data_IF_220330275585
#
_entry.id   IF_220330275585
#
_cell.length_a   1.000
_cell.length_b   1.000
_cell.length_c   1.000
_cell.angle_alpha   90.00
_cell.angle_beta   90.00
_cell.angle_gamma   90.00
#
_symmetry.space_group_name_H-M   'P 1'
#
loop_
_entity.id
_entity.type
_entity.pdbx_description
1 polymer ?
#
# COMPACT_ATOMS: atom_id res chain seq x y z
N UNK A 1 20.18 65.42 -2.93
CA UNK A 1 20.58 64.54 -2.36
C UNK A 1 19.32 63.15 -2.12
N UNK A 2 20.17 62.39 -3.44
CA UNK A 2 20.38 61.32 -2.34
C UNK A 2 19.03 60.46 -1.87
N UNK A 3 18.68 60.04 -2.75
CA UNK A 3 17.96 58.21 -2.51
C UNK A 3 17.93 57.63 -1.08
N UNK A 4 16.65 57.35 -0.72
CA UNK A 4 16.40 56.28 -0.25
C UNK A 4 14.76 55.97 -0.24
N UNK A 5 14.49 55.01 -1.72
CA UNK A 5 13.44 54.14 -1.71
C UNK A 5 13.79 52.56 -1.17
N UNK A 6 13.20 52.17 0.04
CA UNK A 6 14.02 51.12 0.41
C UNK A 6 12.62 49.72 0.19
N UNK A 7 13.01 49.30 -0.98
CA UNK A 7 12.21 47.91 -1.39
C UNK A 7 12.49 46.72 -0.42
N UNK A 8 11.51 46.73 0.68
CA UNK A 8 11.83 45.39 0.96
C UNK A 8 11.03 44.43 0.20
N UNK A 9 12.36 43.43 -0.18
CA UNK A 9 11.93 42.36 -1.27
C UNK A 9 11.77 40.96 0.03
N UNK A 10 10.48 40.81 0.57
CA UNK A 10 9.91 39.54 1.25
C UNK A 10 10.07 38.75 0.38
N UNK A 11 11.23 37.84 0.53
CA UNK A 11 10.96 36.63 0.05
C UNK A 11 10.63 35.53 1.15
N UNK A 12 9.33 34.98 0.38
CA UNK A 12 8.40 34.04 0.80
C UNK A 12 8.78 33.00 0.34
N UNK A 13 9.83 32.32 1.38
CA UNK A 13 9.86 30.40 1.26
C UNK A 13 8.83 29.76 1.54
N UNK A 14 8.21 29.56 0.59
CA UNK A 14 7.42 28.34 0.58
C UNK A 14 8.41 27.06 1.06
N UNK A 15 8.33 26.85 2.56
CA UNK A 15 8.46 25.11 3.06
C UNK A 15 7.54 24.25 2.53
N UNK A 16 7.61 23.31 1.32
CA UNK A 16 6.75 22.50 1.25
C UNK A 16 6.64 21.79 2.28
N UNK A 17 6.02 21.77 2.95
CA UNK A 17 5.17 20.75 4.47
C UNK A 17 4.78 19.56 3.88
N UNK A 18 5.78 18.09 3.40
CA UNK A 18 5.44 17.50 3.02
C UNK A 18 4.63 16.39 3.91
N UNK A 19 2.88 16.68 3.53
CA UNK A 19 1.99 15.71 4.09
C UNK A 19 1.94 14.38 4.19
N UNK A 20 2.11 13.60 5.34
CA UNK A 20 2.70 12.02 4.81
C UNK A 20 1.40 11.52 4.75
N UNK A 21 1.27 10.55 3.51
CA UNK A 21 0.43 9.83 3.41
C UNK A 21 0.28 8.66 4.62
N UNK A 22 -0.39 8.52 4.76
CA UNK A 22 -1.21 7.35 5.76
C UNK A 22 -0.93 5.76 5.26
N UNK A 23 -1.18 5.02 5.52
CA UNK A 23 -1.04 3.75 4.83
C UNK A 23 -2.64 2.89 4.28
N UNK A 24 -3.03 3.13 3.53
CA UNK A 24 -4.09 2.17 3.26
C UNK A 24 -4.21 0.82 4.36
N UNK A 25 -5.95 1.20 4.54
CA UNK A 25 -5.99 0.28 5.66
C UNK A 25 -5.95 -1.19 4.45
N UNK A 26 -5.98 -2.34 5.49
CA UNK A 26 -5.91 -3.47 4.84
C UNK A 26 -7.86 -4.86 4.79
N UNK A 27 -8.17 -4.39 3.41
CA UNK A 27 -9.56 -5.22 2.80
C UNK A 27 -9.68 -6.73 3.26
N UNK A 28 -10.61 -7.23 3.87
CA UNK A 28 -10.66 -8.77 4.14
C UNK A 28 -12.11 -9.15 2.92
N UNK A 29 -13.10 -8.23 2.95
CA UNK A 29 -14.56 -8.55 3.01
C UNK A 29 -14.45 -7.75 0.94
N UNK A 30 -15.19 -8.63 0.00
CA UNK A 30 -14.91 -7.91 -1.38
C UNK A 30 -16.49 -7.81 -1.69
N UNK A 31 -17.08 -6.97 -2.79
CA UNK A 31 -17.98 -7.19 -3.22
C UNK A 31 -18.27 -7.97 -4.28
N UNK A 32 -19.47 -8.96 -4.31
CA UNK A 32 -19.45 -9.63 -5.63
C UNK A 32 -20.67 -9.06 -6.72
N UNK A 33 -20.90 -7.47 -6.40
CA UNK A 33 -21.44 -7.31 -6.91
C UNK A 33 -20.76 -6.03 -8.23
N UNK A 34 -19.48 -5.46 -7.91
CA UNK A 34 -18.98 -4.61 -8.47
C UNK A 34 -17.88 -5.39 -9.48
N UNK A 35 -17.45 -4.81 -10.65
CA UNK A 35 -16.79 -5.65 -11.57
C UNK A 35 -15.77 -5.35 -10.48
N UNK A 36 -14.55 -6.29 -10.91
CA UNK A 36 -13.20 -6.66 -11.09
C UNK A 36 -12.22 -6.86 -11.96
N UNK A 37 -11.04 -6.42 -12.02
CA UNK A 37 -10.19 -5.91 -12.94
C UNK A 37 -8.67 -7.03 -13.05
N UNK A 38 -8.31 -7.88 -13.63
CA UNK A 38 -7.68 -8.94 -13.18
C UNK A 38 -6.88 -9.08 -14.07
N UNK A 39 -5.17 -8.53 -14.14
CA UNK A 39 -4.10 -9.08 -14.82
C UNK A 39 -3.48 -10.52 -14.05
N UNK A 40 -3.41 -11.36 -15.83
CA UNK A 40 -3.13 -12.44 -15.11
C UNK A 40 -1.77 -12.38 -15.69
N UNK A 41 -0.51 -13.55 -15.30
CA UNK A 41 0.86 -13.62 -15.04
C UNK A 41 1.36 -13.79 -16.98
N UNK A 42 0.66 -13.91 -17.87
CA UNK A 42 0.94 -14.35 -19.08
C UNK A 42 0.33 -13.04 -19.76
N UNK A 43 -0.35 -12.02 -18.85
CA UNK A 43 -0.49 -10.46 -19.51
C UNK A 43 -1.87 -10.50 -19.89
N UNK A 44 -2.86 -11.58 -19.96
CA UNK A 44 -4.57 -11.55 -20.23
C UNK A 44 -4.96 -10.97 -19.22
N UNK A 45 -6.06 -9.74 -19.92
CA UNK A 45 -6.66 -9.54 -19.06
C UNK A 45 -8.47 -10.14 -18.94
N UNK A 46 -8.58 -9.93 -17.86
CA UNK A 46 -10.12 -11.01 -17.23
C UNK A 46 -10.95 -9.56 -16.41
N UNK A 47 -12.01 -9.29 -17.10
CA UNK A 47 -13.36 -8.70 -16.27
C UNK A 47 -14.22 -9.51 -16.08
N UNK A 48 -14.87 -9.42 -14.68
CA UNK A 48 -15.73 -10.11 -14.23
C UNK A 48 -15.73 -9.25 -12.79
N UNK A 49 -17.39 -10.44 -11.94
CA UNK A 49 -17.27 -10.47 -10.52
C UNK A 49 -16.75 -11.34 -9.17
N UNK A 50 -16.46 -10.52 -8.29
CA UNK A 50 -15.79 -11.46 -7.58
C UNK A 50 -16.68 -13.11 -6.82
N UNK A 51 -16.68 -13.78 -7.18
CA UNK A 51 -17.78 -15.24 -7.01
C UNK A 51 -17.76 -15.43 -5.33
N UNK A 52 -16.03 -15.95 -4.72
CA UNK A 52 -15.85 -16.44 -3.67
C UNK A 52 -14.38 -15.94 -3.63
N UNK A 53 -13.50 -15.87 -2.33
CA UNK A 53 -11.91 -16.06 -2.32
C UNK A 53 -11.48 -16.82 -0.96
N UNK A 54 -10.93 -18.02 -1.24
CA UNK A 54 -10.66 -19.07 -0.28
C UNK A 54 -9.64 -18.36 0.34
N UNK A 55 -9.10 -18.82 1.60
CA UNK A 55 -8.39 -18.49 2.17
C UNK A 55 -7.73 -19.39 3.18
N UNK A 56 -6.49 -19.74 3.28
CA UNK A 56 -5.72 -20.02 4.19
C UNK A 56 -4.76 -19.27 5.34
N UNK A 57 -5.60 -19.15 6.58
CA UNK A 57 -4.80 -18.39 7.41
C UNK A 57 -5.09 -17.30 7.11
N UNK A 58 -6.00 -16.30 6.41
CA UNK A 58 -5.56 -14.81 5.34
C UNK A 58 -5.25 -14.84 4.14
N UNK A 59 -4.46 -15.85 4.23
CA UNK A 59 -3.25 -15.63 3.00
C UNK A 59 -4.74 -15.86 1.71
N UNK A 60 -4.81 -15.58 0.22
CA UNK A 60 -5.63 -15.80 -0.62
C UNK A 60 -5.16 -17.07 -0.98
N UNK A 61 -5.42 -18.08 -1.13
CA UNK A 61 -5.33 -19.41 -2.01
C UNK A 61 -5.44 -19.47 -3.18
N UNK A 62 -7.02 -18.74 -3.54
CA UNK A 62 -7.42 -19.40 -5.19
C UNK A 62 -8.64 -17.85 -4.59
N UNK A 63 -8.73 -17.53 -5.69
CA UNK A 63 -10.12 -16.37 -6.46
C UNK A 63 -10.87 -16.92 -7.10
N UNK A 64 -12.36 -16.87 -6.81
CA UNK A 64 -13.26 -17.37 -8.13
C UNK A 64 -13.82 -16.38 -8.42
N UNK A 65 -13.71 -15.97 -9.82
CA UNK A 65 -14.37 -14.78 -10.79
C UNK A 65 -15.69 -15.36 -11.55
N UNK A 66 -16.09 -14.38 -11.45
CA UNK A 66 -17.72 -14.87 -12.61
C UNK A 66 -17.60 -13.86 -13.75
N UNK A 67 -16.64 -14.20 -15.10
CA UNK A 67 -16.22 -13.44 -16.15
C UNK A 67 -17.96 -12.90 -16.53
N UNK A 68 -17.66 -11.93 -17.58
CA UNK A 68 -18.99 -11.31 -18.60
C UNK A 68 -19.57 -12.43 -19.11
N UNK A 69 -18.81 -12.92 -19.37
CA UNK A 69 -19.65 -14.72 -19.97
C UNK A 69 -20.75 -15.44 -19.00
N UNK A 70 -20.04 -15.21 -18.04
CA UNK A 70 -21.10 -15.89 -16.84
C UNK A 70 -20.12 -17.26 -16.51
N UNK A 71 -18.77 -17.70 -16.84
CA UNK A 71 -18.19 -18.46 -17.00
C UNK A 71 -17.23 -18.52 -15.45
N UNK A 72 -17.64 -19.13 -15.04
CA UNK A 72 -16.48 -19.40 -13.70
C UNK A 72 -15.10 -19.65 -13.89
N UNK A 73 -14.47 -18.51 -13.18
CA UNK A 73 -12.96 -19.10 -13.55
C UNK A 73 -12.52 -18.67 -11.96
N UNK A 74 -11.80 -19.77 -12.01
CA UNK A 74 -10.54 -20.15 -10.70
C UNK A 74 -9.37 -19.78 -10.80
N UNK A 75 -8.64 -18.91 -9.62
CA UNK A 75 -7.30 -18.54 -9.85
C UNK A 75 -6.23 -18.29 -8.75
N UNK A 76 -5.00 -19.03 -8.70
CA UNK A 76 -4.74 -18.91 -7.33
C UNK A 76 -3.51 -17.69 -7.55
N UNK A 77 -2.74 -17.22 -6.72
CA UNK A 77 -1.91 -16.04 -6.48
C UNK A 77 -1.13 -16.50 -8.04
N UNK A 78 -0.13 -17.50 -7.97
CA UNK A 78 0.75 -17.59 -9.09
C UNK A 78 0.11 -17.04 -10.80
N UNK A 79 -1.09 -17.49 -11.05
CA UNK A 79 -1.71 -17.08 -12.20
C UNK A 79 -2.25 -15.65 -12.40
N UNK A 80 -1.99 -15.05 -10.71
CA UNK A 80 -2.44 -13.42 -11.27
C UNK A 80 -1.23 -12.89 -10.92
N UNK A 81 -1.44 -11.88 -12.05
CA UNK A 81 0.01 -10.30 -11.75
C UNK A 81 -0.05 -9.82 -10.89
N UNK A 82 -2.02 -8.84 -11.13
CA UNK A 82 -2.29 -8.18 -10.16
C UNK A 82 -3.83 -7.83 -10.52
N UNK A 83 -4.34 -7.12 -9.41
CA UNK A 83 -6.01 -7.42 -9.86
C UNK A 83 -6.23 -6.00 -8.69
N UNK A 84 -7.26 -5.33 -9.43
CA UNK A 84 -8.02 -4.49 -8.64
C UNK A 84 -9.36 -4.99 -7.99
N UNK A 85 -9.74 -5.12 -7.31
CA UNK A 85 -11.03 -5.47 -6.00
C UNK A 85 -12.10 -4.53 -4.98
N UNK A 86 -13.35 -4.22 -4.84
CA UNK A 86 -14.09 -3.43 -4.67
C UNK A 86 -14.23 -4.30 -2.94
N UNK A 87 -13.92 -3.27 -2.03
CA UNK A 87 -13.75 -3.72 -0.79
C UNK A 87 -15.71 -4.16 -0.93
N UNK A 88 -16.22 -4.47 0.20
CA UNK A 88 -17.80 -5.35 0.44
C UNK A 88 -17.94 -3.68 1.79
N UNK A 89 -16.95 -3.18 2.44
CA UNK A 89 -17.40 -1.73 3.24
C UNK A 89 -17.03 -0.41 2.41
N UNK A 90 -16.87 -0.42 1.21
CA UNK A 90 -16.42 0.51 0.07
C UNK A 90 -16.50 1.93 0.84
N UNK A 91 -17.82 2.61 1.37
CA UNK A 91 -17.90 4.05 2.03
C UNK A 91 -17.07 4.22 3.23
N UNK A 92 -16.42 3.17 3.64
CA UNK A 92 -15.40 3.43 4.66
C UNK A 92 -14.08 3.17 4.32
N UNK A 93 -13.93 2.54 3.04
CA UNK A 93 -12.57 3.00 2.44
C UNK A 93 -12.27 4.46 1.72
N UNK A 94 -13.58 4.66 0.65
CA UNK A 94 -13.27 5.92 0.02
C UNK A 94 -13.57 7.02 1.30
N UNK A 95 -13.69 6.91 2.47
CA UNK A 95 -13.95 8.11 3.76
C UNK A 95 -12.23 8.29 4.09
N UNK A 96 -11.19 6.88 4.59
CA UNK A 96 -9.82 6.74 4.35
C UNK A 96 -9.24 7.10 3.32
N UNK A 97 -9.35 6.99 2.07
CA UNK A 97 -9.03 7.48 0.47
C UNK A 97 -8.82 8.88 0.74
N UNK A 98 -9.89 9.68 0.85
CA UNK A 98 -10.12 11.25 0.83
C UNK A 98 -9.13 12.26 1.99
N UNK A 99 -8.46 11.88 3.27
CA UNK A 99 -8.05 11.63 4.05
C UNK A 99 -5.89 11.64 4.09
N UNK A 100 -6.11 10.66 2.70
CA UNK A 100 -4.53 9.83 2.79
C UNK A 100 -4.20 10.73 1.20
N UNK A 101 -5.40 11.26 0.08
CA UNK A 101 -5.10 12.03 -0.89
C UNK A 101 -4.65 13.27 -1.09
N UNK A 102 -3.69 14.20 -0.65
CA UNK A 102 -3.41 15.28 -1.31
C UNK A 102 -2.79 14.83 -3.03
N UNK A 103 -4.43 15.18 -3.21
CA UNK A 103 -5.00 14.89 -4.91
C UNK A 103 -3.46 15.40 -5.70
N UNK A 104 -2.56 16.34 -5.77
CA UNK A 104 -1.65 16.71 -6.15
C UNK A 104 -0.50 15.39 -7.45
N UNK A 105 -0.42 14.18 -6.68
CA UNK A 105 0.71 13.39 -7.34
C UNK A 105 -0.01 12.45 -8.21
N UNK A 106 -1.25 11.98 -7.42
CA UNK A 106 -1.79 10.92 -8.42
C UNK A 106 -3.05 11.58 -9.66
N UNK A 107 -2.82 13.26 -9.84
CA UNK A 107 -3.86 13.82 -10.62
C UNK A 107 -2.83 14.02 -11.78
N UNK A 108 -1.29 13.97 -11.44
CA UNK A 108 -0.64 13.54 -12.60
C UNK A 108 -0.55 12.16 -13.30
N UNK A 109 -0.65 11.39 -12.65
CA UNK A 109 -0.45 10.23 -12.88
C UNK A 109 -1.92 9.46 -13.82
N UNK A 110 -1.66 9.37 -14.79
CA UNK A 110 -2.93 9.23 -15.70
C UNK A 110 -2.71 7.50 -15.89
N UNK A 111 -1.89 6.39 -15.40
CA UNK A 111 -2.43 5.13 -15.19
C UNK A 111 -3.56 4.47 -15.10
N UNK A 112 -4.03 3.26 -15.79
CA UNK A 112 -5.04 2.92 -15.30
C UNK A 112 -5.58 2.42 -13.19
N UNK A 113 -3.60 2.76 -12.86
CA UNK A 113 -3.69 1.99 -11.57
C UNK A 113 -4.28 2.92 -10.95
N UNK A 114 -4.10 4.31 -11.15
CA UNK A 114 -4.60 5.47 -10.61
C UNK A 114 -5.87 6.06 -10.54
N UNK A 115 -6.48 5.44 -11.96
CA UNK A 115 -7.49 5.55 -11.51
C UNK A 115 -8.90 4.76 -11.24
N UNK A 116 -8.60 3.21 -11.27
CA UNK A 116 -8.89 2.11 -10.21
C UNK A 116 -8.94 2.41 -8.47
N UNK A 117 -7.71 2.90 -8.56
CA UNK A 117 -7.30 3.49 -6.86
C UNK A 117 -8.01 4.64 -6.67
N UNK A 118 -8.31 5.68 -7.05
CA UNK A 118 -9.16 6.71 -6.97
C UNK A 118 -10.82 6.29 -7.13
N UNK A 119 -10.81 5.57 -7.94
CA UNK A 119 -11.90 4.74 -7.79
C UNK A 119 -12.70 3.85 -6.40
N UNK A 120 -11.91 4.05 -5.78
CA UNK A 120 -11.81 2.95 -4.68
C UNK A 120 -11.77 1.25 -4.53
N UNK A 121 -10.99 1.08 -5.72
CA UNK A 121 -10.27 -0.41 -5.64
C UNK A 121 -8.97 -0.56 -4.71
N UNK A 122 -8.77 -1.54 -4.34
CA UNK A 122 -7.91 -1.59 -3.46
C UNK A 122 -7.29 -2.77 -4.48
N UNK A 123 -5.95 -2.03 -4.79
CA UNK A 123 -4.90 -3.24 -5.51
C UNK A 123 -4.16 -4.05 -5.01
N UNK A 124 -4.30 -5.31 -5.55
CA UNK A 124 -3.54 -6.66 -4.78
C UNK A 124 -2.18 -7.01 -6.25
N UNK A 125 -0.94 -7.37 -5.66
CA UNK A 125 -0.39 -7.77 -6.67
C UNK A 125 0.40 -9.44 -6.12
N UNK A 126 0.72 -9.99 -7.07
CA UNK A 126 1.69 -11.13 -6.72
C UNK A 126 3.13 -11.05 -6.49
N UNK A 127 3.39 -11.54 -5.13
CA UNK A 127 4.96 -11.03 -5.15
C UNK A 127 5.25 -12.33 -4.29
N UNK A 128 6.74 -12.44 -4.38
CA UNK A 128 7.24 -13.56 -3.75
C UNK A 128 7.96 -12.82 -2.63
N UNK A 129 7.80 -13.60 -1.27
CA UNK A 129 7.90 -13.17 0.06
C UNK A 129 8.38 -14.69 0.70
N UNK A 130 9.43 -13.48 1.78
CA UNK A 130 9.97 -14.55 2.73
C UNK A 130 9.78 -15.10 3.75
N UNK A 131 9.02 -16.01 4.31
CA UNK A 131 8.22 -16.45 5.41
C UNK A 131 9.49 -17.54 6.48
N UNK A 132 9.97 -16.90 7.01
CA UNK A 132 10.92 -17.50 8.01
C UNK A 132 11.78 -17.67 6.96
N UNK A 133 12.32 -19.11 6.68
CA UNK A 133 13.49 -19.72 5.56
C UNK A 133 12.86 -20.07 4.29
N UNK A 134 11.17 -20.30 4.10
CA UNK A 134 10.64 -20.66 2.77
C UNK A 134 9.84 -19.06 2.21
N UNK A 135 10.45 -19.12 0.62
CA UNK A 135 10.11 -18.70 -0.24
C UNK A 135 8.68 -19.00 -0.73
N UNK A 136 7.66 -17.73 -0.42
CA UNK A 136 5.91 -18.25 -0.99
C UNK A 136 5.23 -17.03 -2.25
N UNK A 137 4.99 -17.67 -3.35
CA UNK A 137 4.24 -16.70 -4.05
C UNK A 137 2.95 -16.47 -3.52
N UNK A 138 2.82 -14.97 -3.01
CA UNK A 138 1.40 -14.89 -2.29
C UNK A 138 0.94 -13.80 -3.39
N UNK A 139 -0.57 -13.66 -3.19
CA UNK A 139 -1.29 -12.14 -4.07
C UNK A 139 -1.85 -11.65 -2.91
N UNK A 140 -0.89 -10.14 -2.35
CA UNK A 140 -1.26 -9.55 -1.22
C UNK A 140 -1.16 -7.73 -1.46
N UNK A 141 -2.37 -7.06 -0.56
CA UNK A 141 -3.18 -5.76 -1.00
C UNK A 141 -1.98 -4.94 -0.49
N UNK A 142 -1.60 -3.99 -1.92
CA UNK A 142 -0.61 -3.06 -1.52
C UNK A 142 -1.34 -1.93 -0.40
N UNK A 143 -0.88 -1.29 0.45
CA UNK A 143 -0.69 -0.72 1.36
C UNK A 143 -0.97 1.07 0.75
N UNK A 144 0.51 0.84 0.31
CA UNK A 144 1.09 2.07 0.04
C UNK A 144 0.95 2.77 -1.68
N UNK A 145 0.25 2.37 -2.41
CA UNK A 145 0.00 2.65 -3.81
C UNK A 145 0.85 3.96 -4.47
N UNK A 146 -0.15 4.61 -3.19
CA UNK A 146 0.61 6.38 -3.32
C UNK A 146 1.99 6.55 -3.53
N UNK A 147 2.87 5.88 -3.05
CA UNK A 147 4.23 5.70 -2.92
C UNK A 147 4.81 4.81 -3.23
N UNK A 148 4.59 3.82 -4.05
CA UNK A 148 5.00 2.25 -3.75
C UNK A 148 5.86 2.35 -4.77
N UNK A 149 6.64 3.47 -5.30
CA UNK A 149 7.72 3.67 -6.06
C UNK A 149 9.36 2.69 -5.60
N UNK A 150 9.42 2.70 -4.34
CA UNK A 150 10.93 2.21 -4.39
C UNK A 150 10.29 1.12 -3.06
N UNK A 151 9.65 1.52 -1.92
CA UNK A 151 9.44 0.22 -1.10
C UNK A 151 7.86 -0.13 -0.88
N UNK A 152 6.90 -1.18 -1.52
CA UNK A 152 5.87 -1.31 -1.57
C UNK A 152 6.05 -2.00 0.12
N UNK A 153 4.64 -1.80 0.38
CA UNK A 153 4.26 -2.19 1.79
C UNK A 153 3.09 -2.77 1.41
N UNK A 154 2.92 -4.44 1.80
CA UNK A 154 2.15 -5.43 2.04
C UNK A 154 1.08 -5.14 3.27
N UNK A 155 0.03 -5.64 2.89
CA UNK A 155 -1.19 -6.11 4.08
C UNK A 155 -0.47 -7.42 5.12
N UNK A 156 -0.31 -7.42 5.87
CA UNK A 156 0.02 -8.72 6.49
C UNK A 156 -1.46 -9.35 7.25
N UNK A 157 -2.02 -10.57 7.05
CA UNK A 157 -3.15 -10.74 7.74
C UNK A 157 -2.79 -11.26 9.11
N UNK A 158 -1.76 -11.89 9.56
CA UNK A 158 -1.64 -11.98 10.58
C UNK A 158 -0.92 -11.12 11.63
N UNK A 159 -0.97 -9.80 11.38
CA UNK A 159 -1.01 -8.32 11.94
C UNK A 159 -1.95 -8.39 13.29
N UNK A 160 -2.79 -8.82 13.29
CA UNK A 160 -3.86 -8.59 14.53
C UNK A 160 -4.00 -9.69 15.52
N UNK A 161 -3.05 -10.86 15.41
CA UNK A 161 -3.45 -12.26 15.90
C UNK A 161 -3.32 -12.36 17.72
N UNK A 162 -2.69 -10.96 18.00
CA UNK A 162 -2.48 -10.34 19.72
C UNK A 162 -3.41 -9.33 19.92
N UNK A 163 -4.75 -8.74 19.57
CA UNK A 163 -5.98 -8.49 19.90
C UNK A 163 -7.16 -9.41 19.48
N UNK A 164 -7.60 -9.78 20.53
CA UNK A 164 -8.78 -10.72 20.38
C UNK A 164 -9.92 -10.00 19.70
N UNK A 165 -9.94 -9.62 18.23
CA UNK A 165 -10.43 -8.82 17.67
C UNK A 165 -11.11 -9.99 16.65
N UNK A 166 -12.13 -10.79 16.41
CA UNK A 166 -12.60 -11.34 15.10
C UNK A 166 -12.91 -10.97 13.95
N UNK A 167 -13.17 -11.98 13.31
CA UNK A 167 -13.23 -12.11 11.75
C UNK A 167 -14.41 -11.50 11.78
N UNK A 168 -14.35 -10.04 12.37
CA UNK A 168 -15.44 -9.07 11.88
C UNK A 168 -15.13 -7.50 11.23
N UNK A 169 -14.41 -7.79 10.07
CA UNK A 169 -14.52 -6.76 9.39
C UNK A 169 -13.99 -5.49 9.44
N UNK A 170 -13.32 -4.69 10.56
CA UNK A 170 -12.64 -3.66 10.58
C UNK A 170 -11.42 -3.47 10.97
N UNK A 171 -10.65 -3.23 10.37
CA UNK A 171 -9.03 -2.96 10.22
C UNK A 171 -8.17 -1.92 11.34
N UNK A 172 -7.34 -2.71 12.12
CA UNK A 172 -6.15 -2.44 12.20
C UNK A 172 -5.42 -1.12 11.51
N UNK A 173 -6.44 0.32 11.81
CA UNK A 173 -5.47 1.52 11.16
C UNK A 173 -4.17 1.41 11.33
N UNK A 174 -3.92 2.37 10.22
CA UNK A 174 -1.62 2.17 10.12
C UNK A 174 -1.38 2.78 11.35
N UNK A 175 0.08 2.58 11.67
CA UNK A 175 0.83 2.58 12.73
C UNK A 175 0.33 1.88 13.95
N UNK A 176 -0.66 1.38 14.06
CA UNK A 176 -1.05 -0.11 15.00
C UNK A 176 -1.03 -1.13 14.64
N UNK A 177 -0.90 -1.90 13.41
CA UNK A 177 -0.66 -2.84 12.85
C UNK A 177 0.95 -3.36 13.70
N UNK A 178 1.05 -4.81 14.17
CA UNK A 178 2.13 -5.54 14.91
C UNK A 178 3.37 -5.84 13.54
N UNK A 179 2.78 -5.93 12.09
CA UNK A 179 3.87 -6.34 11.50
C UNK A 179 3.00 -6.15 9.80
N UNK A 180 3.94 -5.63 8.38
CA UNK A 180 3.54 -5.47 7.38
C UNK A 180 4.71 -6.71 6.45
N UNK A 181 4.24 -6.99 5.25
CA UNK A 181 4.94 -7.21 4.31
C UNK A 181 6.14 -6.02 3.57
N UNK A 182 7.37 -6.06 3.82
CA UNK A 182 7.94 -5.05 3.03
C UNK A 182 8.84 -5.48 1.43
N UNK A 183 8.87 -4.69 0.83
CA UNK A 183 9.65 -4.95 -0.50
C UNK A 183 10.69 -3.38 -0.95
N UNK A 184 11.63 -3.94 -0.54
CA UNK A 184 12.44 -2.33 -1.19
C UNK A 184 13.25 -3.04 -2.95
N UNK A 185 12.75 -2.10 -3.42
CA UNK A 185 12.68 -2.53 -4.93
C UNK A 185 12.50 -3.40 -5.29
N UNK A 186 13.33 -4.88 -6.33
CA UNK A 186 12.90 -5.84 -7.11
C UNK A 186 13.48 -6.80 -6.19
N UNK A 187 13.60 -6.83 -4.62
CA UNK A 187 14.38 -7.67 -3.76
C UNK A 187 13.12 -8.49 -3.28
N UNK A 188 13.13 -9.79 -2.56
CA UNK A 188 11.90 -10.73 -2.24
C UNK A 188 11.57 -9.87 -0.91
N UNK A 189 9.62 -9.64 -0.95
CA UNK A 189 9.48 -9.18 0.45
C UNK A 189 10.05 -9.79 1.43
N UNK A 190 9.42 -9.27 2.46
CA UNK A 190 9.91 -10.05 3.83
C UNK A 190 8.75 -9.26 4.92
N UNK A 191 8.18 -10.22 5.61
CA UNK A 191 8.07 -9.62 7.36
C UNK A 191 8.54 -8.88 8.05
N UNK A 192 8.26 -7.71 8.00
CA UNK A 192 8.56 -6.77 8.85
C UNK A 192 7.75 -6.59 10.95
N UNK A 193 8.06 -6.88 11.17
CA UNK A 193 7.86 -6.71 12.76
C UNK A 193 7.31 -5.34 13.34
N UNK A 194 7.12 -4.87 14.41
CA UNK A 194 6.93 -3.32 15.13
C UNK A 194 8.15 -3.68 16.30
N UNK A 195 8.48 -4.84 16.35
CA UNK A 195 9.83 -5.30 17.85
C UNK A 195 11.37 -5.56 16.76
N UNK A 196 11.15 -5.55 15.63
CA UNK A 196 12.27 -5.66 14.56
C UNK A 196 12.81 -4.31 13.79
N UNK A 197 11.65 -3.25 14.17
CA UNK A 197 11.70 -2.21 12.94
C UNK A 197 13.07 -1.77 12.91
N UNK A 198 13.62 -1.30 14.43
CA UNK A 198 14.72 -0.57 14.67
C UNK A 198 16.31 -1.44 14.13
N UNK A 199 16.53 -2.70 14.17
CA UNK A 199 17.44 -3.12 13.41
C UNK A 199 17.12 -3.13 11.90
N UNK A 200 16.05 -2.73 11.38
CA UNK A 200 15.82 -2.79 9.66
C UNK A 200 15.87 -1.57 9.39
N UNK A 201 16.25 -0.53 10.41
CA UNK A 201 16.38 1.45 9.75
C UNK A 201 17.14 1.33 8.39
N UNK A 202 18.60 0.03 8.91
CA UNK A 202 19.78 0.57 7.98
C UNK A 202 19.65 -0.11 6.57
N UNK A 203 18.82 -1.04 6.67
CA UNK A 203 18.31 -2.03 5.79
C UNK A 203 17.73 -1.53 4.59
N UNK A 204 16.46 -0.60 5.28
CA UNK A 204 15.58 0.21 4.27
C UNK A 204 15.77 1.65 3.91
N UNK A 205 16.56 1.94 5.13
CA UNK A 205 16.49 3.74 4.79
C UNK A 205 18.26 4.16 4.62
N UNK A 206 19.11 2.87 5.20
CA UNK A 206 20.47 3.41 4.94
C UNK A 206 21.40 4.12 3.74
N UNK A 207 21.01 3.54 2.91
CA UNK A 207 21.54 4.54 1.28
C UNK A 207 21.00 6.16 1.25
N UNK A 208 20.09 6.39 2.49
CA UNK A 208 19.57 7.94 1.96
C UNK A 208 19.61 8.97 3.46
N UNK A 209 21.17 9.45 3.39
CA UNK A 209 21.61 10.40 4.38
C UNK A 209 20.36 11.63 4.65
N UNK A 210 19.83 11.65 3.71
CA UNK A 210 19.02 12.73 4.02
C UNK A 210 17.97 12.51 5.19
N UNK A 211 17.47 11.31 5.02
CA UNK A 211 16.51 10.42 5.71
C UNK A 211 16.57 10.57 7.19
N UNK A 212 18.24 10.03 7.61
CA UNK A 212 18.74 9.85 8.93
C UNK A 212 18.77 11.54 9.38
N UNK A 213 18.97 12.40 8.79
CA UNK A 213 19.05 13.92 9.34
C UNK A 213 17.52 14.38 9.69
N UNK A 214 16.19 14.21 8.99
CA UNK A 214 14.90 14.30 8.76
C UNK A 214 14.52 13.29 10.46
N UNK A 215 14.74 12.11 10.39
CA UNK A 215 14.08 11.51 11.66
C UNK A 215 15.05 10.86 13.04
N UNK A 216 16.17 11.87 13.09
CA UNK A 216 17.15 11.29 14.26
C UNK A 216 16.42 10.85 15.50
N UNK A 217 15.61 11.77 15.90
CA UNK A 217 14.88 11.23 16.98
C UNK A 217 13.54 11.07 16.76
N UNK A 218 13.19 10.13 15.86
CA UNK A 218 11.94 10.17 15.38
C UNK A 218 11.78 8.60 14.62
N UNK A 219 12.20 7.61 14.73
CA UNK A 219 13.19 6.65 14.26
C UNK A 219 11.75 5.57 14.13
N UNK A 220 10.83 5.51 15.63
CA UNK A 220 10.04 4.66 15.70
C UNK A 220 8.83 4.03 15.13
N UNK A 221 8.52 2.84 15.12
CA UNK A 221 7.18 2.11 14.35
C UNK A 221 6.16 3.21 14.29
N UNK A 222 5.88 3.61 15.11
CA UNK A 222 5.09 4.92 14.78
C UNK A 222 4.56 6.07 13.84
N UNK A 223 6.29 5.72 13.08
CA UNK A 223 6.28 6.96 12.10
C UNK A 223 7.02 6.23 11.00
N UNK A 224 6.71 4.69 10.84
CA UNK A 224 6.61 3.83 9.74
C UNK A 224 6.33 4.47 8.23
N UNK A 225 5.03 5.14 8.39
CA UNK A 225 4.38 5.04 7.15
C UNK A 225 4.78 6.87 6.75
N UNK A 226 5.39 7.41 7.49
CA UNK A 226 6.10 9.28 6.95
C UNK A 226 7.08 8.72 6.74
N UNK A 227 8.06 7.04 7.11
CA UNK A 227 9.46 7.31 6.55
C UNK A 227 9.27 6.93 5.64
N UNK A 228 8.51 5.97 5.13
CA UNK A 228 8.45 5.38 3.59
C UNK A 228 8.40 6.52 2.48
N UNK A 229 7.01 7.22 3.17
CA UNK A 229 6.61 8.13 2.11
C UNK A 229 7.69 9.30 1.99
N UNK A 230 8.46 9.80 3.08
CA UNK A 230 9.82 10.25 2.96
C UNK A 230 10.59 9.91 2.27
N UNK A 231 11.01 8.12 2.42
CA UNK A 231 11.79 7.65 1.09
C UNK A 231 11.28 7.85 -0.33
N UNK A 232 10.37 7.58 -0.03
CA UNK A 232 9.84 7.97 -1.79
C UNK A 232 10.04 8.85 -2.25
N UNK A 233 10.12 9.87 -2.20
CA UNK A 233 9.98 10.78 -2.64
C UNK A 233 11.34 12.12 -2.34
N UNK A 234 12.45 11.66 -1.53
CA UNK A 234 13.13 12.62 -0.83
C UNK A 234 14.35 11.53 -1.26
N UNK A 235 14.28 10.35 -1.48
CA UNK A 235 16.00 9.71 -1.92
C UNK A 235 16.07 9.39 -2.96
N UNK A 236 17.17 8.81 -3.51
CA UNK A 236 17.41 8.31 -4.67
C UNK A 236 17.64 6.74 -4.67
#
# INVERSE_FOLDING_TARGET
>A
MKDRFLFFFTLVILASSLTAQDFLDGAFTFSSKKESYITLADGKELTGFIDDIDRKKGLIEEITIIDLNKKKIKLKPEEVKHMYIVPSGFDKLSSGMNNMYDATKWNEDKSAHAEHIKAGYVFFETTEVMVKKKKLTLLLQLLNPGFANKIKVFFDPYAGETASFGFGGIKLAGGDAKSYYFKKGDNVAYKMEKKNYDDELENLYGDCPSFKKEFEKKMGWSMVEKHIFYYSGKCE
#
